data_IF_368898822915
#
_entry.id   IF_368898822915
#
_cell.length_a   1.000
_cell.length_b   1.000
_cell.length_c   1.000
_cell.angle_alpha   90.00
_cell.angle_beta   90.00
_cell.angle_gamma   90.00
#
_symmetry.space_group_name_H-M   'P 1'
#
loop_
_entity.id
_entity.type
_entity.pdbx_description
1 polymer ?
#
# COMPACT_ATOMS: atom_id res chain seq x y z
N UNK A 1 -34.12 18.51 3.89
CA UNK A 1 -35.08 17.14 3.69
C UNK A 1 -34.05 16.10 3.07
N UNK A 2 -33.49 15.14 3.48
CA UNK A 2 -32.54 13.92 2.80
C UNK A 2 -33.65 13.12 2.30
N UNK A 3 -34.12 12.83 1.55
CA UNK A 3 -34.65 11.89 0.66
C UNK A 3 -33.87 10.78 0.10
N UNK A 4 -33.91 9.75 1.46
CA UNK A 4 -33.43 8.47 0.81
C UNK A 4 -34.01 7.41 -0.01
N UNK A 5 -33.92 8.04 -1.67
CA UNK A 5 -34.69 7.44 -2.44
C UNK A 5 -34.56 5.85 -2.33
N UNK A 6 -35.46 4.70 -2.02
CA UNK A 6 -35.07 3.45 -2.38
C UNK A 6 -35.23 2.92 -4.24
N UNK A 7 -33.95 3.19 -4.23
CA UNK A 7 -33.42 3.08 -5.73
C UNK A 7 -32.75 1.67 -5.39
N UNK A 8 -32.71 0.68 -6.53
CA UNK A 8 -31.87 -0.41 -6.99
C UNK A 8 -30.53 0.27 -6.12
N UNK A 9 -30.16 -0.46 -5.76
CA UNK A 9 -28.85 -0.13 -5.76
C UNK A 9 -27.59 -1.27 -6.49
N UNK A 10 -27.36 0.12 -7.82
CA UNK A 10 -26.82 -0.46 -8.66
C UNK A 10 -24.95 -0.41 -7.81
N UNK A 11 -24.01 -1.12 -6.93
CA UNK A 11 -23.19 -1.39 -6.87
C UNK A 11 -22.69 -1.68 -8.06
N UNK A 12 -21.59 -1.24 -8.84
CA UNK A 12 -21.12 -1.06 -9.89
C UNK A 12 -19.19 -0.53 -9.28
N UNK A 13 -18.77 -1.89 -9.29
CA UNK A 13 -17.50 -2.91 -9.23
C UNK A 13 -16.36 -1.78 -10.12
N UNK A 14 -16.63 -1.17 -11.63
CA UNK A 14 -16.23 -0.37 -12.16
C UNK A 14 -15.91 0.82 -11.94
N UNK A 15 -14.81 1.92 -11.45
CA UNK A 15 -14.92 3.29 -11.70
C UNK A 15 -15.19 4.36 -12.87
N UNK A 16 -16.32 4.68 -12.16
CA UNK A 16 -17.48 5.62 -13.48
C UNK A 16 -16.51 7.13 -14.09
N UNK A 17 -16.43 7.31 -15.09
CA UNK A 17 -15.95 8.35 -16.30
C UNK A 17 -16.48 9.33 -15.78
N UNK A 18 -16.07 10.73 -14.94
CA UNK A 18 -16.47 12.09 -14.56
C UNK A 18 -16.20 12.90 -15.91
N UNK A 19 -15.55 12.63 -15.88
CA UNK A 19 -14.74 13.79 -17.10
C UNK A 19 -13.60 13.31 -18.35
N UNK A 20 -13.01 13.74 -19.13
CA UNK A 20 -11.98 13.04 -20.47
C UNK A 20 -11.08 14.06 -20.41
N UNK A 21 -9.94 13.85 -19.96
CA UNK A 21 -9.27 15.11 -20.71
C UNK A 21 -8.19 14.54 -21.73
N UNK A 22 -8.93 14.78 -22.87
CA UNK A 22 -7.50 14.11 -24.02
C UNK A 22 -7.89 13.10 -23.92
N UNK A 23 -6.59 11.97 -23.94
CA UNK A 23 -6.54 10.87 -24.10
C UNK A 23 -6.89 10.01 -22.77
N UNK A 24 -6.93 10.73 -21.76
CA UNK A 24 -7.05 10.22 -20.30
C UNK A 24 -8.57 10.32 -19.71
N UNK A 25 -9.37 9.32 -19.14
CA UNK A 25 -10.13 9.28 -18.74
C UNK A 25 -9.98 10.02 -16.84
N UNK A 26 -10.25 10.86 -16.91
CA UNK A 26 -10.80 10.84 -15.12
C UNK A 26 -12.16 10.66 -14.68
N UNK A 27 -11.25 9.20 -13.46
CA UNK A 27 -12.40 8.34 -12.83
C UNK A 27 -12.72 8.93 -11.42
N UNK A 28 -13.99 8.76 -11.17
CA UNK A 28 -14.32 9.44 -9.94
C UNK A 28 -13.34 8.83 -8.38
N UNK A 29 -12.93 7.52 -8.86
CA UNK A 29 -11.40 7.22 -7.93
C UNK A 29 -10.37 7.63 -7.63
N UNK A 30 -9.90 8.52 -8.92
CA UNK A 30 -8.54 9.19 -9.01
C UNK A 30 -8.88 10.55 -8.48
N UNK A 31 -10.09 11.22 -8.26
CA UNK A 31 -10.40 12.69 -8.01
C UNK A 31 -10.26 12.17 -6.16
N UNK A 32 -11.04 11.13 -5.92
CA UNK A 32 -11.18 10.73 -4.75
C UNK A 32 -9.63 10.26 -3.94
N UNK A 33 -9.09 9.84 -4.70
CA UNK A 33 -7.51 9.65 -4.43
C UNK A 33 -6.85 11.11 -4.47
N UNK A 34 -6.59 12.01 -5.01
CA UNK A 34 -6.19 13.00 -5.27
C UNK A 34 -6.64 13.56 -4.13
N UNK A 35 -8.12 13.88 -3.30
CA UNK A 35 -8.17 14.44 -2.47
C UNK A 35 -7.67 14.30 -1.42
N UNK A 36 -7.46 12.71 -0.93
CA UNK A 36 -7.29 12.05 0.17
C UNK A 36 -5.50 12.39 0.04
N UNK A 37 -4.74 12.37 -1.09
CA UNK A 37 -3.40 12.88 -0.91
C UNK A 37 -3.29 13.99 -0.40
N UNK A 38 -3.99 15.02 -0.80
CA UNK A 38 -3.85 16.64 -0.54
C UNK A 38 -4.04 16.85 1.28
N UNK A 39 -5.57 16.25 1.54
CA UNK A 39 -5.54 16.40 2.87
C UNK A 39 -4.40 15.58 3.82
N UNK A 40 -3.68 14.50 3.33
CA UNK A 40 -2.79 13.86 4.08
C UNK A 40 -1.69 14.69 4.50
N UNK A 41 -1.50 15.34 3.10
CA UNK A 41 0.03 16.46 2.59
C UNK A 41 -0.65 17.42 4.12
N UNK A 42 -1.40 17.91 4.20
CA UNK A 42 -2.22 18.90 4.53
C UNK A 42 -2.12 18.71 6.04
N UNK A 43 -2.23 17.72 6.17
CA UNK A 43 -2.00 16.89 8.05
C UNK A 43 -1.15 16.94 8.41
N UNK A 44 0.02 15.93 7.66
CA UNK A 44 1.23 15.91 8.18
C UNK A 44 2.20 17.51 7.95
N UNK A 45 1.62 18.46 7.17
CA UNK A 45 2.19 19.64 7.16
C UNK A 45 1.79 20.43 8.46
N UNK A 46 0.60 20.65 8.74
CA UNK A 46 0.06 20.84 10.28
C UNK A 46 0.64 20.66 11.22
N UNK A 47 1.16 18.95 11.40
CA UNK A 47 1.33 18.40 12.17
C UNK A 47 3.24 18.54 12.44
N UNK A 48 4.16 18.61 11.06
CA UNK A 48 5.38 19.11 11.29
C UNK A 48 5.34 20.06 11.69
N UNK A 49 4.76 21.29 11.47
CA UNK A 49 4.53 23.02 12.21
C UNK A 49 4.24 22.51 13.41
N UNK A 50 3.66 21.64 14.05
CA UNK A 50 3.41 21.76 15.46
C UNK A 50 4.59 20.70 16.65
N UNK A 51 4.80 19.78 15.65
CA UNK A 51 5.86 19.00 16.57
C UNK A 51 7.19 19.44 17.21
N UNK A 52 7.73 19.67 18.73
CA UNK A 52 8.05 20.33 18.73
C UNK A 52 9.10 19.12 19.63
N UNK A 53 10.48 19.31 20.33
CA UNK A 53 11.46 18.48 21.32
C UNK A 53 10.31 17.71 22.36
N UNK A 54 9.21 18.61 22.57
CA UNK A 54 8.82 18.14 24.05
C UNK A 54 7.17 17.58 23.46
N UNK A 55 6.49 16.98 23.89
CA UNK A 55 4.82 16.25 22.89
C UNK A 55 4.25 17.32 23.75
N UNK A 56 3.67 18.01 23.20
CA UNK A 56 2.33 18.81 23.94
C UNK A 56 1.26 17.87 23.81
N UNK A 57 0.12 18.16 24.72
CA UNK A 57 -0.87 17.61 24.66
C UNK A 57 -1.59 17.54 24.01
N UNK A 58 -2.71 16.78 22.84
CA UNK A 58 -3.29 16.94 21.93
C UNK A 58 -3.06 16.67 20.67
N UNK A 59 -3.33 17.23 19.66
CA UNK A 59 -2.75 16.68 18.13
C UNK A 59 -1.86 16.13 18.23
N UNK A 60 -0.46 16.91 18.24
CA UNK A 60 0.94 16.02 18.29
C UNK A 60 1.08 14.67 19.24
N UNK A 61 0.40 14.69 19.83
CA UNK A 61 0.71 13.00 20.76
C UNK A 61 -0.34 12.43 19.92
N UNK A 62 -1.20 12.26 19.36
CA UNK A 62 -1.94 11.41 18.14
C UNK A 62 -1.14 11.17 17.14
N UNK A 63 -0.40 11.96 16.25
CA UNK A 63 0.47 12.14 15.60
C UNK A 63 2.04 11.05 16.14
N UNK A 64 2.58 11.90 16.87
CA UNK A 64 3.50 10.95 17.93
C UNK A 64 3.41 9.12 18.18
N UNK A 65 2.24 9.22 18.71
CA UNK A 65 1.57 7.41 18.66
C UNK A 65 2.11 6.74 17.65
N UNK A 66 1.02 7.69 16.28
CA UNK A 66 1.40 6.85 14.77
C UNK A 66 2.86 6.50 14.40
N UNK A 67 3.39 7.87 14.73
CA UNK A 67 4.45 7.85 14.03
C UNK A 67 5.28 6.53 14.47
N UNK A 68 5.24 6.44 16.08
CA UNK A 68 5.81 5.51 16.80
C UNK A 68 5.36 3.97 16.57
N UNK A 69 4.25 4.06 16.11
CA UNK A 69 3.08 2.44 15.86
C UNK A 69 4.31 1.95 14.59
N UNK A 70 4.22 3.38 13.79
CA UNK A 70 5.00 2.76 11.77
C UNK A 70 6.41 2.38 12.39
N UNK A 71 6.70 3.04 13.28
CA UNK A 71 8.46 2.81 13.57
C UNK A 71 8.98 1.27 14.45
N UNK A 72 8.05 0.94 15.06
CA UNK A 72 7.56 0.23 15.75
C UNK A 72 7.37 -1.29 14.86
N UNK A 73 6.46 -1.27 13.85
CA UNK A 73 6.06 -2.30 12.90
C UNK A 73 7.45 -2.07 12.16
N UNK A 74 8.34 -1.56 11.91
CA UNK A 74 9.20 -1.52 10.73
C UNK A 74 10.53 -2.26 11.63
N UNK A 75 10.73 -1.56 12.53
CA UNK A 75 11.68 -2.03 13.54
C UNK A 75 11.69 -3.95 13.83
N UNK A 76 10.49 -4.18 13.81
CA UNK A 76 9.99 -5.78 13.94
C UNK A 76 10.30 -6.02 12.27
N UNK A 77 10.22 -5.53 11.20
CA UNK A 77 10.75 -6.29 10.07
C UNK A 77 12.25 -6.03 9.40
N UNK A 78 13.52 -5.04 10.36
CA UNK A 78 14.24 -4.96 9.87
C UNK A 78 15.40 -5.28 11.42
N UNK A 79 14.81 -5.19 12.19
CA UNK A 79 15.53 -5.79 13.24
C UNK A 79 16.09 -4.93 13.95
N UNK A 80 16.54 -3.59 13.36
CA UNK A 80 17.26 -2.67 13.68
C UNK A 80 16.16 -1.03 13.32
N UNK A 81 16.62 -0.36 14.48
CA UNK A 81 15.88 0.90 14.87
C UNK A 81 16.18 2.33 14.27
N UNK A 82 17.55 2.18 13.64
CA UNK A 82 18.21 3.02 12.38
C UNK A 82 18.04 2.80 11.00
N UNK A 83 17.78 1.83 11.12
CA UNK A 83 17.13 1.12 9.32
C UNK A 83 15.48 1.18 9.05
N UNK A 84 14.50 0.95 10.26
CA UNK A 84 13.45 1.47 10.45
C UNK A 84 13.24 3.26 10.11
N UNK A 85 13.87 3.94 11.17
CA UNK A 85 13.51 5.52 11.16
C UNK A 85 13.87 5.86 9.39
N UNK A 86 14.64 5.26 8.53
CA UNK A 86 15.64 5.53 7.33
C UNK A 86 14.46 5.20 6.43
N UNK A 87 13.62 4.56 6.68
CA UNK A 87 12.86 3.71 5.57
C UNK A 87 11.28 4.51 6.27
N UNK A 88 11.32 4.48 7.31
CA UNK A 88 9.78 5.30 8.08
C UNK A 88 9.33 6.17 6.79
N UNK A 89 9.95 7.42 6.67
CA UNK A 89 8.68 8.03 5.17
C UNK A 89 8.49 7.85 4.41
N UNK A 90 8.87 6.13 3.54
CA UNK A 90 8.48 5.70 2.65
C UNK A 90 7.00 5.05 3.06
N UNK A 91 7.38 3.94 3.78
CA UNK A 91 6.68 3.06 4.76
C UNK A 91 5.22 3.88 5.45
N UNK A 92 5.65 4.65 5.97
CA UNK A 92 4.80 5.55 6.52
C UNK A 92 3.84 6.13 5.73
N UNK A 93 4.53 6.92 4.60
CA UNK A 93 3.17 6.94 3.69
C UNK A 93 2.77 6.49 3.37
N UNK A 94 2.99 5.02 2.81
CA UNK A 94 2.16 3.96 2.24
C UNK A 94 1.08 3.49 2.93
N UNK A 95 1.48 3.31 4.85
CA UNK A 95 0.44 3.42 5.80
C UNK A 95 -0.49 4.14 5.80
N UNK A 96 0.13 5.21 6.02
CA UNK A 96 -1.26 6.80 6.19
C UNK A 96 -1.91 6.74 4.90
N UNK A 97 -1.38 6.66 3.66
CA UNK A 97 -1.91 6.88 2.75
C UNK A 97 -3.34 6.02 2.45
N UNK A 98 -2.90 4.42 2.59
CA UNK A 98 -3.86 3.35 2.30
C UNK A 98 -5.43 3.49 3.70
N UNK A 99 -4.62 3.51 5.09
CA UNK A 99 -5.42 3.73 6.30
C UNK A 99 -6.56 4.79 6.07
N UNK A 100 -5.87 6.14 5.53
CA UNK A 100 -7.02 7.51 5.49
C UNK A 100 -7.94 7.45 4.26
N UNK A 101 -7.54 6.23 3.39
CA UNK A 101 -8.55 6.19 1.90
C UNK A 101 -9.44 5.18 2.52
N UNK A 102 -9.18 4.19 3.32
CA UNK A 102 -9.86 3.26 3.69
C UNK A 102 -10.99 3.63 4.75
N UNK A 103 -10.52 4.56 5.77
CA UNK A 103 -11.64 5.34 6.62
C UNK A 103 -12.02 6.17 5.71
N UNK A 104 -11.85 6.87 5.07
CA UNK A 104 -12.42 7.76 4.89
C UNK A 104 -13.87 7.28 4.09
N UNK A 105 -13.45 6.73 3.16
CA UNK A 105 -14.58 5.26 2.01
C UNK A 105 -15.84 5.06 3.17
N UNK A 106 -15.79 5.03 4.14
CA UNK A 106 -16.64 4.31 5.45
C UNK A 106 -17.46 5.73 5.62
N UNK A 107 -17.13 7.04 5.10
CA UNK A 107 -17.56 8.56 5.44
C UNK A 107 -19.32 8.71 4.31
N UNK A 108 -20.37 8.73 5.54
CA UNK A 108 -21.97 8.46 4.82
C UNK A 108 -21.59 9.32 3.43
N UNK A 109 -20.78 10.65 3.45
CA UNK A 109 -20.65 11.44 2.52
C UNK A 109 -19.99 10.75 0.92
N UNK A 110 -19.41 9.68 1.12
CA UNK A 110 -18.72 8.96 0.45
C UNK A 110 -19.37 7.95 -0.25
N UNK A 111 -19.46 7.66 -2.12
CA UNK A 111 -20.80 6.63 -2.34
C UNK A 111 -21.90 7.59 -2.82
N UNK A 112 -23.18 7.06 -2.36
CA UNK A 112 -24.29 7.60 -2.48
C UNK A 112 -24.60 9.05 -2.13
N UNK A 113 -23.62 9.77 -0.76
CA UNK A 113 -24.04 10.68 -0.81
C UNK A 113 -24.10 11.96 -1.65
N UNK A 114 -23.18 12.37 -2.25
CA UNK A 114 -22.96 13.04 -3.70
C UNK A 114 -22.68 12.15 -4.59
N UNK A 115 -23.84 12.61 -5.17
CA UNK A 115 -24.06 12.14 -6.74
C UNK A 115 -24.19 13.07 -7.81
N UNK A 116 -23.32 13.35 -8.93
CA UNK A 116 -23.42 14.01 -10.07
C UNK A 116 -24.53 13.15 -11.22
N UNK A 117 -25.39 14.12 -11.94
CA UNK A 117 -25.65 13.14 -12.82
C UNK A 117 -24.21 13.43 -14.38
N UNK A 118 -24.16 12.27 -14.95
CA UNK A 118 -23.17 12.28 -15.91
C UNK A 118 -23.88 11.83 -17.03
N UNK A 119 -24.43 11.61 -18.16
CA UNK A 119 -25.32 11.22 -19.14
C UNK A 119 -26.23 10.27 -19.26
N UNK A 120 -27.45 11.38 -18.01
CA UNK A 120 -28.62 11.21 -17.22
C UNK A 120 -28.78 9.71 -16.31
N UNK A 121 -27.54 9.41 -15.44
CA UNK A 121 -27.37 8.37 -14.62
C UNK A 121 -27.16 9.32 -13.56
N UNK A 122 -27.31 8.33 -12.09
CA UNK A 122 -26.73 9.16 -11.07
C UNK A 122 -25.56 8.16 -10.95
N UNK A 123 -24.54 9.46 -11.05
CA UNK A 123 -22.90 8.70 -10.39
C UNK A 123 -22.56 9.28 -9.74
N UNK A 124 -21.78 8.25 -8.21
CA UNK A 124 -21.30 8.93 -7.29
C UNK A 124 -20.18 9.69 -7.47
N UNK A 125 -19.70 10.58 -7.05
CA UNK A 125 -18.98 11.72 -7.23
C UNK A 125 -17.72 11.31 -6.36
N UNK A 126 -17.62 10.51 -5.78
CA UNK A 126 -16.61 10.03 -4.48
C UNK A 126 -16.74 8.62 -4.26
N UNK A 127 -15.73 8.08 -4.78
CA UNK A 127 -15.75 6.27 -4.54
C UNK A 127 -14.27 5.91 -4.28
N UNK A 128 -14.18 5.05 -2.77
CA UNK A 128 -12.63 5.33 -2.42
C UNK A 128 -11.27 4.86 -3.50
N UNK A 129 -10.32 5.27 -3.25
CA UNK A 129 -9.41 4.65 -4.27
C UNK A 129 -8.74 3.06 -4.38
N UNK A 130 -8.85 2.76 -3.06
CA UNK A 130 -8.84 1.21 -3.07
C UNK A 130 -9.63 0.37 -3.45
N UNK A 131 -11.03 0.59 -3.86
CA UNK A 131 -12.38 -0.24 -4.59
C UNK A 131 -11.76 0.07 -6.22
N UNK A 132 -10.94 0.78 -6.51
CA UNK A 132 -10.50 0.54 -8.28
C UNK A 132 -9.06 -0.24 -8.39
N UNK A 133 -9.42 -1.41 -9.24
CA UNK A 133 -8.63 -2.62 -9.52
C UNK A 133 -7.51 -1.55 -10.51
N UNK A 134 -7.47 -0.86 -10.69
CA UNK A 134 -6.59 -0.16 -11.40
C UNK A 134 -5.90 1.21 -10.57
N UNK A 135 -6.57 1.28 -10.01
CA UNK A 135 -5.61 2.19 -8.82
C UNK A 135 -4.61 0.96 -7.81
N UNK A 136 -5.56 0.19 -7.53
CA UNK A 136 -4.60 -0.56 -6.85
C UNK A 136 -3.39 -1.31 -7.34
N UNK A 137 -3.76 -1.94 -7.95
CA UNK A 137 -2.56 -2.37 -9.51
C UNK A 137 -1.30 -1.38 -9.68
N UNK A 138 -1.76 0.17 -9.93
CA UNK A 138 -0.87 1.00 -9.72
C UNK A 138 -0.06 1.54 -8.64
N UNK A 139 -0.92 1.45 -7.59
CA UNK A 139 -0.17 1.32 -5.94
C UNK A 139 0.33 0.44 -5.53
N UNK A 140 0.37 -0.74 -5.74
CA UNK A 140 1.13 -2.54 -5.83
C UNK A 140 2.58 -1.78 -6.75
N UNK A 141 2.50 -1.38 -8.18
CA UNK A 141 3.35 -1.66 -9.27
C UNK A 141 4.10 -0.14 -8.67
N UNK A 142 4.01 0.68 -7.58
CA UNK A 142 4.89 1.95 -7.64
C UNK A 142 5.46 1.45 -6.44
N UNK A 143 4.85 0.88 -5.26
CA UNK A 143 5.23 0.25 -3.72
C UNK A 143 6.60 -0.87 -4.23
N UNK A 144 6.12 -1.90 -5.35
CA UNK A 144 7.23 -2.82 -5.77
C UNK A 144 8.84 -1.97 -6.96
N UNK A 145 8.21 -1.03 -6.99
CA UNK A 145 9.25 -0.10 -7.49
C UNK A 145 10.17 0.55 -6.93
N UNK A 146 9.58 0.78 -5.72
CA UNK A 146 10.14 1.82 -5.03
C UNK A 146 11.10 0.88 -4.06
N UNK A 147 10.53 0.10 -3.91
CA UNK A 147 11.52 -1.47 -2.89
C UNK A 147 12.30 -1.57 -3.86
N UNK A 148 12.37 -1.82 -5.27
CA UNK A 148 13.54 -2.04 -5.75
C UNK A 148 14.66 -0.89 -5.77
N UNK A 149 13.94 0.26 -6.39
CA UNK A 149 15.09 1.52 -5.98
C UNK A 149 15.81 1.52 -4.81
N UNK A 150 15.33 1.18 -3.33
CA UNK A 150 15.84 1.25 -2.13
C UNK A 150 16.51 -0.16 -2.04
N UNK A 151 16.34 -0.99 -2.60
CA UNK A 151 17.68 -2.36 -2.74
C UNK A 151 19.02 -2.44 -3.27
N UNK A 152 18.56 -1.57 -5.09
CA UNK A 152 19.98 -1.07 -5.65
C UNK A 152 20.10 -0.39 -4.63
N UNK A 153 19.91 1.31 -4.21
CA UNK A 153 20.89 1.94 -3.21
C UNK A 153 21.94 1.43 -2.76
N UNK A 154 20.70 0.22 -1.53
CA UNK A 154 21.68 -0.33 -0.24
C UNK A 154 22.56 -1.35 -0.86
N UNK A 155 22.55 -2.03 -2.11
CA UNK A 155 23.47 -2.95 -2.11
C UNK A 155 24.58 -3.23 -3.49
N UNK A 156 24.04 -1.64 -4.07
CA UNK A 156 24.83 -1.36 -5.30
C UNK A 156 24.32 -2.17 -6.38
N UNK A 157 24.11 -0.92 -7.08
CA UNK A 157 23.29 -1.23 -8.87
C UNK A 157 23.84 -2.86 -9.61
N UNK A 158 25.68 -2.95 -9.59
CA UNK A 158 26.01 -4.44 -9.81
C UNK A 158 25.67 -5.72 -9.23
N UNK A 159 25.57 -5.55 -7.71
CA UNK A 159 25.16 -6.72 -7.26
C UNK A 159 23.30 -7.40 -7.38
N UNK A 160 22.81 -6.19 -7.44
CA UNK A 160 21.66 -6.24 -7.63
C UNK A 160 20.94 -6.83 -9.19
N UNK A 161 22.11 -6.25 -10.28
CA UNK A 161 21.35 -7.21 -11.48
C UNK A 161 22.39 -8.39 -11.53
N UNK A 162 23.21 -8.96 -10.72
CA UNK A 162 23.50 -10.23 -10.48
C UNK A 162 22.41 -11.15 -9.86
N UNK A 163 21.91 -10.43 -9.27
CA UNK A 163 20.82 -11.58 -8.43
C UNK A 163 19.24 -12.00 -9.22
N UNK A 164 19.36 -11.39 -10.78
CA UNK A 164 18.46 -11.50 -11.17
C UNK A 164 19.02 -12.28 -12.71
N UNK A 165 20.54 -11.82 -12.69
CA UNK A 165 21.10 -12.26 -14.64
C UNK A 165 22.49 -12.86 -13.59
N UNK A 166 22.46 -14.01 -12.91
CA UNK A 166 23.57 -15.04 -12.27
C UNK A 166 24.65 -14.96 -13.26
N UNK A 167 25.89 -14.57 -12.80
CA UNK A 167 27.29 -14.47 -13.53
C UNK A 167 27.57 -15.03 -14.97
N UNK A 168 26.90 -16.62 -15.33
CA UNK A 168 26.80 -17.18 -16.57
C UNK A 168 25.34 -17.24 -16.85
N UNK A 169 25.09 -16.20 -17.92
CA UNK A 169 23.49 -16.00 -18.43
C UNK A 169 22.89 -17.32 -19.24
N UNK A 170 24.18 -18.15 -19.95
CA UNK A 170 23.93 -19.00 -20.71
C UNK A 170 23.55 -20.29 -19.98
N UNK A 171 23.70 -20.63 -18.94
CA UNK A 171 22.74 -22.03 -18.33
C UNK A 171 21.85 -21.70 -18.11
N UNK A 172 20.83 -23.13 -18.89
CA UNK A 172 19.89 -22.79 -19.03
C UNK A 172 19.16 -23.38 -17.11
N UNK A 173 19.80 -23.90 -15.74
CA UNK A 173 19.01 -23.63 -14.53
C UNK A 173 19.32 -22.23 -14.50
N UNK A 174 20.04 -21.37 -14.51
CA UNK A 174 20.15 -19.91 -14.56
C UNK A 174 19.40 -18.98 -15.10
N UNK A 175 19.34 -19.34 -16.36
CA UNK A 175 17.81 -18.67 -16.75
C UNK A 175 16.57 -19.09 -16.40
N UNK A 176 16.67 -20.20 -15.70
CA UNK A 176 14.80 -20.62 -15.43
C UNK A 176 15.41 -19.88 -13.75
N UNK A 177 15.69 -19.89 -13.49
CA UNK A 177 15.50 -19.39 -11.96
C UNK A 177 15.32 -17.53 -11.85
N UNK A 178 16.19 -16.60 -12.80
CA UNK A 178 15.84 -15.91 -13.30
C UNK A 178 14.26 -15.20 -13.29
N UNK A 179 13.75 -16.18 -14.64
CA UNK A 179 12.23 -16.26 -14.92
C UNK A 179 11.07 -16.24 -13.64
N UNK A 180 11.86 -17.43 -12.82
CA UNK A 180 10.93 -17.51 -11.72
C UNK A 180 11.02 -16.55 -11.07
N UNK A 181 12.24 -15.80 -10.58
CA UNK A 181 12.29 -14.73 -9.89
C UNK A 181 11.27 -13.45 -10.18
N UNK A 182 11.18 -13.24 -11.62
CA UNK A 182 10.39 -12.08 -11.99
C UNK A 182 9.05 -12.51 -12.35
N UNK A 183 8.65 -13.74 -12.47
CA UNK A 183 7.27 -14.42 -12.12
C UNK A 183 7.04 -14.13 -10.17
N UNK A 184 7.91 -14.43 -9.56
CA UNK A 184 7.77 -14.37 -8.39
C UNK A 184 7.14 -12.20 -7.78
N UNK A 185 8.00 -11.63 -8.72
CA UNK A 185 7.56 -9.89 -8.57
C UNK A 185 6.06 -9.81 -9.20
N UNK A 186 5.88 -10.30 -10.00
CA UNK A 186 4.41 -10.22 -10.47
C UNK A 186 3.78 -10.68 -9.67
N UNK A 187 3.97 -12.11 -8.88
CA UNK A 187 2.75 -12.15 -8.30
C UNK A 187 2.39 -11.70 -6.88
N UNK A 188 3.50 -11.15 -6.42
CA UNK A 188 3.85 -9.80 -5.44
C UNK A 188 2.82 -8.87 -5.67
N UNK A 189 2.65 -8.23 -6.81
CA UNK A 189 2.22 -7.11 -7.51
C UNK A 189 0.37 -7.41 -7.26
N UNK A 190 0.50 -8.82 -8.31
CA UNK A 190 -0.40 -8.79 -8.09
C UNK A 190 -1.40 -9.72 -6.72
N UNK A 191 -0.89 -9.82 -5.80
CA UNK A 191 -1.39 -10.27 -4.87
C UNK A 191 -1.63 -8.85 -3.56
N UNK A 192 -0.76 -8.21 -3.64
CA UNK A 192 -0.76 -6.36 -2.91
C UNK A 192 -2.27 -6.08 -3.36
N UNK A 193 -1.87 -5.72 -4.79
CA UNK A 193 -3.13 -5.29 -5.21
C UNK A 193 -4.61 -5.85 -5.41
N UNK A 194 -5.21 -7.08 -5.15
CA UNK A 194 -6.21 -7.97 -4.97
C UNK A 194 -6.45 -7.82 -3.95
N UNK A 195 -5.40 -8.13 -2.66
CA UNK A 195 -6.06 -8.07 -1.20
C UNK A 195 -6.33 -6.36 -1.08
N UNK A 196 -5.57 -5.50 -1.69
CA UNK A 196 -6.20 -4.33 -0.99
C UNK A 196 -7.76 -3.90 -1.72
N UNK A 197 -7.75 -4.46 -3.07
CA UNK A 197 -9.22 -4.37 -3.46
C UNK A 197 -10.38 -4.70 -3.21
N UNK A 198 -10.10 -6.79 -3.08
CA UNK A 198 -11.08 -7.46 -2.71
C UNK A 198 -11.40 -6.88 -1.29
N UNK A 199 -10.59 -6.60 -0.59
CA UNK A 199 -11.11 -5.82 1.25
C UNK A 199 -11.96 -4.69 0.89
N UNK A 200 -11.52 -3.31 0.01
CA UNK A 200 -12.62 -2.14 -0.12
C UNK A 200 -13.55 -2.52 -1.00
N UNK A 201 -13.81 -3.45 -1.90
CA UNK A 201 -14.71 -3.56 -2.94
C UNK A 201 -15.95 -4.75 -1.69
N UNK A 202 -15.38 -5.55 -1.25
CA UNK A 202 -16.34 -6.80 -0.24
C UNK A 202 -17.14 -5.26 0.87
N UNK A 203 -16.20 -4.65 1.43
CA UNK A 203 -16.63 -3.67 2.33
C UNK A 203 -17.91 -3.28 1.73
N UNK A 204 -17.65 -2.48 0.76
CA UNK A 204 -18.40 -1.65 0.49
C UNK A 204 -19.87 -2.42 -0.02
N UNK A 205 -19.79 -3.44 -0.80
CA UNK A 205 -21.19 -4.40 -0.99
C UNK A 205 -21.43 -4.47 -0.04
N UNK A 206 -21.14 -5.03 1.22
CA UNK A 206 -21.55 -5.42 2.80
C UNK A 206 -22.57 -4.44 3.20
N UNK A 207 -21.64 -3.27 3.51
CA UNK A 207 -22.29 -1.95 4.13
C UNK A 207 -23.59 -2.30 2.91
N UNK A 208 -23.21 -1.57 1.78
CA UNK A 208 -24.64 -0.91 0.86
C UNK A 208 -25.57 -2.45 1.20
N UNK A 209 -25.62 -3.50 0.92
CA UNK A 209 -26.20 -4.76 1.23
C UNK A 209 -27.05 -4.37 2.59
N UNK A 210 -26.40 -4.55 3.64
CA UNK A 210 -26.56 -4.35 4.96
C UNK A 210 -27.67 -2.82 5.05
N UNK A 211 -27.40 -1.61 4.70
CA UNK A 211 -28.06 -0.77 4.68
C UNK A 211 -29.38 -0.92 3.81
N UNK A 212 -29.41 -1.28 2.74
CA UNK A 212 -30.56 -1.67 2.13
C UNK A 212 -31.56 -2.66 2.53
N UNK A 213 -31.02 -4.00 3.51
CA UNK A 213 -32.34 -4.93 4.10
C UNK A 213 -32.40 -4.01 5.37
N UNK A 214 -31.91 -3.11 5.87
CA UNK A 214 -32.25 -2.82 7.46
C UNK A 214 -33.43 -1.77 6.66
N UNK A 215 -33.12 -0.75 5.61
CA UNK A 215 -34.04 0.21 5.30
C UNK A 215 -35.26 -0.28 4.65
N UNK A 216 -35.09 -1.22 3.84
CA UNK A 216 -36.30 -2.49 3.69
C UNK A 216 -37.04 -2.57 4.88
N UNK A 217 -36.93 -2.63 5.65
CA UNK A 217 -37.42 -3.37 7.17
C UNK A 217 -38.05 -2.26 7.92
N UNK A 218 -37.70 -1.31 7.64
CA UNK A 218 -38.27 -0.26 8.29
C UNK A 218 -37.59 0.38 9.81
N UNK A 219 -36.59 -0.37 9.86
CA UNK A 219 -35.12 -0.19 11.04
C UNK A 219 -34.14 1.00 10.95
N UNK A 220 -33.74 1.37 11.92
CA UNK A 220 -33.36 2.62 12.22
C UNK A 220 -31.42 2.20 11.83
N UNK A 221 -31.25 2.96 10.98
CA UNK A 221 -29.46 2.85 10.06
C UNK A 221 -28.59 2.37 11.70
N UNK A 222 -28.97 2.28 12.48
CA UNK A 222 -28.48 1.73 13.29
C UNK A 222 -27.73 0.14 13.41
N UNK A 223 -28.15 -0.58 12.87
CA UNK A 223 -28.40 -2.10 12.74
C UNK A 223 -26.90 -2.11 11.42
N UNK A 224 -26.65 -1.30 11.21
CA UNK A 224 -25.09 -1.33 10.66
C UNK A 224 -23.75 -0.71 10.37
N UNK A 225 -23.79 -0.37 12.46
CA UNK A 225 -22.65 -0.12 12.81
C UNK A 225 -21.64 -0.90 13.27
N UNK A 226 -22.53 -2.15 13.66
CA UNK A 226 -20.97 -3.59 13.42
C UNK A 226 -20.71 -3.75 12.62
N UNK A 227 -21.34 -3.07 11.14
CA UNK A 227 -20.64 -3.54 9.99
C UNK A 227 -19.57 -2.60 9.87
N UNK A 228 -19.46 -1.52 10.20
CA UNK A 228 -18.76 -0.34 9.98
C UNK A 228 -17.60 -0.25 10.86
N UNK A 229 -18.29 -0.92 11.97
CA UNK A 229 -16.93 -1.20 12.86
C UNK A 229 -15.90 -2.16 12.39
N UNK A 230 -16.49 -3.17 11.88
CA UNK A 230 -15.69 -4.40 10.99
C UNK A 230 -15.09 -3.94 10.42
N UNK A 231 -15.77 -2.98 9.47
CA UNK A 231 -14.92 -2.16 8.37
C UNK A 231 -14.04 -1.46 8.74
N UNK A 232 -13.74 -0.52 9.76
CA UNK A 232 -12.63 0.34 10.49
C UNK A 232 -11.64 -0.41 10.57
N UNK A 233 -11.69 -1.97 11.41
CA UNK A 233 -10.47 -3.09 11.79
C UNK A 233 -9.73 -3.39 10.65
N UNK A 234 -10.79 -3.65 9.68
CA UNK A 234 -10.26 -4.52 8.89
C UNK A 234 -9.30 -3.50 8.28
N UNK A 235 -9.96 -1.99 7.85
CA UNK A 235 -8.99 -0.95 7.05
C UNK A 235 -7.86 -1.17 7.58
N UNK A 236 -7.50 -1.21 9.13
CA UNK A 236 -6.42 -0.68 9.93
C UNK A 236 -5.52 -1.94 9.96
N UNK A 237 -6.12 -3.42 9.51
CA UNK A 237 -5.41 -4.51 9.31
C UNK A 237 -4.59 -4.29 7.97
N UNK A 238 -5.86 -3.93 7.38
CA UNK A 238 -4.90 -3.81 5.71
C UNK A 238 -4.28 -2.93 5.44
N UNK A 239 -4.07 -1.86 5.79
CA UNK A 239 -3.02 -1.14 5.97
C UNK A 239 -1.36 -1.11 6.36
N UNK A 240 -1.41 -1.82 7.79
CA UNK A 240 -0.71 -2.99 8.25
C UNK A 240 -0.14 -3.67 7.68
N UNK A 241 -0.54 -4.96 7.00
CA UNK A 241 -0.63 -6.04 6.04
C UNK A 241 0.50 -5.74 5.16
N UNK A 242 -0.33 -4.06 4.32
CA UNK A 242 0.42 -4.03 2.80
C UNK A 242 1.45 -3.07 3.22
N UNK A 243 2.10 -2.52 3.98
CA UNK A 243 3.21 -1.87 4.67
C UNK A 243 4.07 -3.21 4.99
N UNK A 244 3.85 -4.00 6.06
CA UNK A 244 4.69 -4.86 6.42
C UNK A 244 5.23 -5.72 5.52
N UNK A 245 4.31 -6.23 4.93
CA UNK A 245 5.10 -7.34 3.43
C UNK A 245 5.92 -6.21 2.20
N UNK A 246 5.29 -4.94 2.10
CA UNK A 246 6.41 -4.18 1.43
C UNK A 246 7.53 -3.67 2.17
N UNK A 247 7.77 -3.93 3.49
CA UNK A 247 8.98 -3.88 4.08
C UNK A 247 9.71 -5.03 3.80
N UNK A 248 9.04 -5.53 4.49
CA UNK A 248 9.86 -7.31 4.10
C UNK A 248 10.14 -7.57 2.80
N UNK A 249 9.73 -7.65 1.84
CA UNK A 249 10.47 -7.54 0.78
C UNK A 249 11.40 -6.90 0.13
N UNK A 250 11.91 -5.75 0.96
CA UNK A 250 13.10 -4.90 0.96
C UNK A 250 14.14 -5.21 2.18
N UNK A 251 13.55 -5.80 3.08
CA UNK A 251 14.21 -6.64 4.20
C UNK A 251 14.95 -8.24 3.69
N UNK A 252 14.45 -8.83 2.96
CA UNK A 252 14.92 -9.85 2.18
C UNK A 252 15.73 -9.39 0.72
N UNK A 253 15.68 -8.52 0.44
CA UNK A 253 16.60 -8.16 -0.74
C UNK A 253 17.88 -7.81 -0.02
N UNK A 254 17.64 -6.83 0.80
CA UNK A 254 18.93 -6.59 1.20
C UNK A 254 19.27 -7.47 2.39
N UNK A 255 18.61 -8.62 2.74
CA UNK A 255 19.59 -9.62 3.49
C UNK A 255 20.46 -10.96 2.60
N UNK A 256 20.23 -10.86 1.24
CA UNK A 256 20.43 -11.85 0.52
C UNK A 256 21.83 -11.13 0.21
N UNK A 257 22.09 -9.22 -0.02
CA UNK A 257 22.78 -8.98 -0.36
C UNK A 257 24.56 -9.26 0.77
N UNK A 258 24.26 -8.98 1.82
CA UNK A 258 24.92 -9.39 3.08
C UNK A 258 25.77 -10.88 3.17
N UNK A 259 24.81 -11.99 2.66
CA UNK A 259 25.06 -13.17 2.79
C UNK A 259 26.36 -12.92 1.21
N UNK A 260 25.94 -12.92 0.73
CA UNK A 260 26.69 -12.80 -0.89
C UNK A 260 27.65 -12.27 -0.71
N UNK A 261 28.06 -11.51 -0.13
CA UNK A 261 29.36 -10.75 0.44
C UNK A 261 30.09 -11.30 1.42
N UNK A 262 29.67 -11.99 2.43
CA UNK A 262 30.02 -12.78 2.98
C UNK A 262 31.16 -14.31 2.28
N UNK A 263 30.34 -14.77 1.67
CA UNK A 263 30.43 -15.88 0.55
C UNK A 263 31.65 -15.55 0.16
N UNK A 264 31.66 -14.14 -1.05
CA UNK A 264 33.01 -14.19 -1.12
C UNK A 264 33.97 -13.72 -0.74
N UNK A 265 33.95 -12.79 0.36
CA UNK A 265 35.22 -12.75 1.21
C UNK A 265 35.70 -13.80 1.68
N UNK A 266 34.71 -15.36 1.87
CA UNK A 266 35.43 -16.33 2.34
C UNK A 266 35.98 -17.20 1.08
N UNK A 267 35.36 -17.10 0.53
CA UNK A 267 36.39 -17.89 -0.96
C UNK A 267 37.78 -17.11 -1.36
N UNK A 268 37.60 -16.01 -1.22
CA UNK A 268 38.63 -15.08 -1.65
C UNK A 268 39.77 -14.98 -0.74
N UNK A 269 39.47 -15.32 0.56
CA UNK A 269 40.50 -15.33 1.78
C UNK A 269 41.11 -16.91 1.50
N UNK A 270 39.96 -17.89 1.57
CA UNK A 270 40.61 -19.40 1.26
C UNK A 270 41.49 -19.63 -0.23
N UNK A 271 41.06 -18.53 -0.97
CA UNK A 271 41.95 -18.93 -2.00
C UNK A 271 44.08 -18.27 -2.05
N UNK A 272 43.64 -17.06 -0.98
CA UNK A 272 44.48 -16.50 -0.83
C UNK A 272 45.35 -17.28 0.09
N UNK A 273 45.14 -17.91 1.21
CA UNK A 273 45.71 -19.11 2.37
C UNK A 273 46.31 -19.95 1.17
N UNK A 274 45.77 -20.72 -0.07
CA UNK A 274 45.96 -21.46 -0.89
C UNK A 274 47.36 -21.40 -1.40
N UNK A 275 47.38 -20.25 -2.02
CA UNK A 275 48.10 -19.51 -3.16
C UNK A 275 49.31 -19.63 -2.31
N UNK A 276 49.80 -19.17 -1.02
CA UNK A 276 50.16 -18.59 -0.05
C UNK A 276 50.83 -20.43 0.51
N UNK A 277 50.15 -21.04 0.65
CA UNK A 277 50.67 -22.84 0.96
C UNK A 277 51.29 -23.18 -0.45
N UNK A 278 50.81 -22.80 -1.60
CA UNK A 278 51.67 -23.40 -2.85
C UNK A 278 52.87 -22.95 -3.25
N UNK A 279 53.07 -21.67 -3.15
CA UNK A 279 54.29 -20.87 -3.14
C UNK A 279 55.74 -21.06 -2.40
N UNK A 280 56.03 -22.00 -1.46
CA UNK A 280 56.72 -22.71 -0.85
C UNK A 280 56.66 -24.30 -1.30
#
# INVERSE_FOLDING_TARGET
MFTFASSNIHVSLKAEPITQLGPITITNSMIYGLVCAILIAFVMILAAKKIGVTAKKGFSQIIEIIIEFVLGMLEGVFGNRAQAVKFAPVFGTFFLFIIFNNLLGLVPLVGPGLSVNVDGAHTPLFRPFTADLNATIAMAVIAIIIVQILSIKEQGGKNHLKHYFTDKPLNPINLFIGILEVFGEFTRILSLSLRLFLNTAVGEILIAVFTSLVASGGRTPVAAIPIVLFEVLVAGIQAYVFTVLTATYLGLAVAHAHDSHEEEHHTESVHKVEAEHAGV
#
